data_IF_293580964949
#
_entry.id   IF_293580964949
#
_cell.length_a   1.000
_cell.length_b   1.000
_cell.length_c   1.000
_cell.angle_alpha   90.00
_cell.angle_beta   90.00
_cell.angle_gamma   90.00
#
_symmetry.space_group_name_H-M   'P 1'
#
loop_
_entity.id
_entity.type
_entity.pdbx_description
1 polymer ?
#
# COMPACT_ATOMS: atom_id res chain seq x y z
N UNK A 1 44.83 -29.45 8.12
CA UNK A 1 43.19 -29.71 8.06
C UNK A 1 42.78 -29.51 9.51
N UNK A 2 43.69 -29.72 10.60
CA UNK A 2 43.01 -28.81 11.79
C UNK A 2 42.02 -27.28 11.64
N UNK A 3 43.62 -26.84 11.39
CA UNK A 3 42.77 -25.69 11.79
C UNK A 3 42.16 -24.85 10.56
N UNK A 4 41.85 -25.59 9.12
CA UNK A 4 40.74 -25.25 8.56
C UNK A 4 39.37 -25.64 9.17
N UNK A 5 38.73 -26.77 10.05
CA UNK A 5 38.00 -26.89 10.70
C UNK A 5 37.91 -25.97 11.79
N UNK A 6 38.39 -25.61 12.55
CA UNK A 6 38.40 -24.63 13.34
C UNK A 6 37.55 -23.59 13.19
N UNK A 7 38.29 -23.01 11.61
CA UNK A 7 37.55 -21.89 11.26
C UNK A 7 35.72 -21.64 10.54
N UNK A 8 35.93 -22.97 9.85
CA UNK A 8 34.28 -23.50 9.68
C UNK A 8 33.76 -23.76 10.80
N UNK A 9 33.84 -24.38 12.02
CA UNK A 9 33.43 -24.24 13.34
C UNK A 9 33.08 -22.85 13.84
N UNK A 10 33.94 -21.76 13.78
CA UNK A 10 33.55 -20.58 14.28
C UNK A 10 32.68 -19.81 13.54
N UNK A 11 32.69 -20.03 12.53
CA UNK A 11 32.09 -19.24 11.50
C UNK A 11 30.09 -19.96 11.52
N UNK A 12 30.30 -21.08 11.41
CA UNK A 12 29.06 -21.85 11.92
C UNK A 12 27.98 -21.43 13.07
N UNK A 13 28.92 -21.18 14.16
CA UNK A 13 28.79 -20.52 15.36
C UNK A 13 28.14 -18.98 15.73
N UNK A 14 28.88 -18.37 14.84
CA UNK A 14 28.59 -16.53 14.53
C UNK A 14 27.54 -16.48 13.72
N UNK A 15 27.41 -17.79 12.87
CA UNK A 15 26.20 -17.57 11.89
C UNK A 15 24.32 -17.54 12.63
N UNK A 16 25.02 -18.72 13.55
CA UNK A 16 23.77 -19.62 14.99
C UNK A 16 23.26 -18.57 15.67
N UNK A 17 24.43 -17.53 16.59
CA UNK A 17 24.16 -16.68 17.10
C UNK A 17 23.38 -15.42 16.61
N UNK A 18 24.18 -15.10 15.38
CA UNK A 18 23.59 -13.90 14.70
C UNK A 18 22.28 -13.87 14.55
N UNK A 19 21.43 -15.36 14.03
CA UNK A 19 20.15 -15.92 13.79
C UNK A 19 19.14 -15.92 14.91
N UNK A 20 20.07 -16.59 16.21
CA UNK A 20 19.59 -16.35 17.68
C UNK A 20 18.90 -14.59 18.14
N UNK A 21 20.20 -13.86 17.62
CA UNK A 21 19.98 -12.46 18.41
C UNK A 21 19.20 -11.93 17.44
N UNK A 22 18.97 -12.11 15.93
CA UNK A 22 18.23 -11.48 15.65
C UNK A 22 16.76 -11.88 15.70
N UNK A 23 16.80 -13.21 15.66
CA UNK A 23 14.91 -13.63 16.51
C UNK A 23 14.76 -12.86 17.80
N UNK A 24 15.56 -13.18 18.92
CA UNK A 24 15.23 -12.56 20.21
C UNK A 24 14.86 -10.91 19.92
N UNK A 25 15.46 -10.26 19.23
CA UNK A 25 15.35 -8.63 19.34
C UNK A 25 14.10 -8.62 18.54
N UNK A 26 13.75 -9.26 17.37
CA UNK A 26 12.62 -9.26 16.52
C UNK A 26 11.09 -9.14 17.96
N UNK A 27 11.89 -10.60 18.25
CA UNK A 27 10.71 -10.78 19.54
C UNK A 27 10.12 -9.94 20.44
N UNK A 28 11.47 -9.47 20.81
CA UNK A 28 10.98 -8.40 22.20
C UNK A 28 10.79 -6.81 21.25
N UNK A 29 10.81 -7.06 19.73
CA UNK A 29 10.32 -5.62 19.63
C UNK A 29 9.05 -5.52 19.35
N UNK A 30 8.66 -7.03 18.94
CA UNK A 30 7.06 -7.34 18.63
C UNK A 30 6.41 -7.64 19.87
N UNK A 31 7.29 -7.92 21.10
CA UNK A 31 6.55 -7.91 22.50
C UNK A 31 6.31 -6.49 23.20
N UNK A 32 6.90 -5.04 22.76
CA UNK A 32 6.57 -3.73 22.74
C UNK A 32 5.68 -2.89 21.90
N UNK A 33 5.44 -3.32 20.67
CA UNK A 33 4.57 -2.64 19.78
C UNK A 33 3.60 -2.13 20.91
N UNK A 34 3.04 -0.97 20.86
CA UNK A 34 1.74 -0.19 21.26
C UNK A 34 0.22 -0.78 20.40
N UNK A 35 -0.55 -1.45 21.37
CA UNK A 35 -1.56 -2.10 20.69
C UNK A 35 -2.31 -0.84 19.48
N UNK A 36 -2.75 -1.46 18.43
CA UNK A 36 -3.58 -0.98 17.45
C UNK A 36 -4.74 -0.40 18.05
N UNK A 37 -5.42 0.70 18.29
CA UNK A 37 -6.86 1.12 18.52
C UNK A 37 -7.64 0.12 17.34
N UNK A 38 -9.06 -0.54 17.52
CA UNK A 38 -9.95 -1.19 16.64
C UNK A 38 -10.17 -0.28 15.36
N UNK A 39 -10.28 -0.50 13.97
CA UNK A 39 -10.66 0.23 13.00
C UNK A 39 -12.14 1.20 13.46
N UNK A 40 -12.23 2.09 12.98
CA UNK A 40 -13.41 2.59 13.35
C UNK A 40 -13.39 3.81 12.53
N UNK A 41 -14.73 3.85 11.20
CA UNK A 41 -15.31 4.57 10.07
C UNK A 41 -15.55 5.86 11.16
N UNK A 42 -15.04 7.21 10.26
CA UNK A 42 -15.14 8.62 10.65
C UNK A 42 -16.67 8.68 9.96
N UNK A 43 -17.56 9.74 10.36
CA UNK A 43 -18.38 10.03 9.46
C UNK A 43 -18.20 11.10 8.73
N UNK A 44 -19.80 11.55 7.84
CA UNK A 44 -19.68 12.39 6.67
C UNK A 44 -19.12 12.39 5.65
N UNK A 45 -18.89 12.96 4.70
CA UNK A 45 -18.16 12.68 3.71
C UNK A 45 -17.42 12.01 3.07
N UNK A 46 -16.62 12.37 3.68
CA UNK A 46 -14.58 11.42 3.33
C UNK A 46 -15.20 10.20 4.17
N UNK A 47 -16.06 10.04 5.34
CA UNK A 47 -15.98 8.75 6.00
C UNK A 47 -16.51 7.66 5.24
N UNK A 48 -17.90 8.33 4.10
CA UNK A 48 -18.39 6.86 3.75
C UNK A 48 -17.28 6.50 2.69
N UNK A 49 -16.10 6.85 2.33
CA UNK A 49 -14.83 6.29 1.63
C UNK A 49 -14.15 4.79 2.92
N UNK A 50 -14.60 5.30 4.09
CA UNK A 50 -14.09 4.27 4.51
C UNK A 50 -13.06 4.95 5.72
N UNK A 51 -12.30 6.17 5.74
CA UNK A 51 -11.39 6.64 6.42
C UNK A 51 -11.71 6.49 8.34
N UNK A 52 -10.59 6.06 8.90
CA UNK A 52 -10.25 5.62 10.06
C UNK A 52 -10.29 6.89 10.68
N UNK A 53 -11.24 6.26 11.99
CA UNK A 53 -10.95 7.86 12.75
C UNK A 53 -9.86 8.18 13.86
N UNK A 54 -9.05 7.08 14.31
CA UNK A 54 -8.18 6.79 15.09
C UNK A 54 -6.80 6.94 14.25
N UNK A 55 -6.71 6.40 13.37
CA UNK A 55 -5.45 5.85 12.77
C UNK A 55 -5.63 6.86 10.86
N UNK A 56 -5.81 7.84 10.96
CA UNK A 56 -5.88 8.32 9.56
C UNK A 56 -4.71 9.40 9.13
N UNK A 57 -5.63 10.35 8.15
CA UNK A 57 -3.78 11.13 7.70
C UNK A 57 -3.02 12.23 8.70
N UNK A 58 -3.61 12.31 10.00
CA UNK A 58 -3.33 13.43 10.70
C UNK A 58 -2.60 12.64 11.89
N UNK A 59 -2.75 11.20 12.15
CA UNK A 59 -2.10 11.08 13.08
C UNK A 59 -1.34 9.39 13.34
N UNK A 60 -1.21 9.12 11.38
CA UNK A 60 -0.17 7.86 11.39
C UNK A 60 1.11 7.95 11.28
N UNK A 61 1.59 8.86 11.55
CA UNK A 61 3.04 9.44 11.98
C UNK A 61 3.52 8.48 13.22
N UNK A 62 2.14 8.71 14.14
CA UNK A 62 2.42 8.09 15.22
C UNK A 62 2.55 6.25 15.57
N UNK A 63 2.39 5.85 14.12
CA UNK A 63 2.13 4.04 13.90
C UNK A 63 2.70 3.83 12.21
N UNK A 64 4.08 4.15 12.15
CA UNK A 64 4.90 4.12 11.16
C UNK A 64 6.01 3.13 11.61
N UNK A 65 6.41 2.43 10.52
CA UNK A 65 7.55 1.13 11.02
C UNK A 65 7.20 0.18 11.70
N UNK A 66 6.43 -0.11 12.01
CA UNK A 66 6.44 -1.22 12.81
C UNK A 66 6.01 -2.78 11.96
N UNK A 67 6.83 -3.66 12.69
CA UNK A 67 7.15 -4.11 12.11
C UNK A 67 6.33 -5.69 12.17
N UNK A 68 4.92 -5.26 12.40
CA UNK A 68 3.34 -6.63 12.56
C UNK A 68 2.52 -5.78 11.46
N UNK A 69 3.11 -4.83 10.60
CA UNK A 69 2.26 -4.09 9.84
C UNK A 69 2.53 -3.86 7.89
N UNK A 70 1.91 -3.82 7.19
CA UNK A 70 2.05 -2.90 5.86
C UNK A 70 1.68 -1.93 5.53
N UNK A 71 2.30 -0.98 4.51
CA UNK A 71 1.79 0.23 4.35
C UNK A 71 1.90 0.58 2.62
N UNK A 72 0.53 0.50 2.59
CA UNK A 72 0.74 1.10 0.83
C UNK A 72 -0.15 2.22 0.64
N UNK A 73 0.61 2.98 -0.35
CA UNK A 73 -0.31 4.08 -1.01
C UNK A 73 -0.67 3.56 -2.44
N UNK A 74 -1.86 3.44 -2.37
CA UNK A 74 -2.27 2.87 -3.77
C UNK A 74 -3.05 3.49 -4.59
N UNK A 75 -2.42 5.02 -4.70
CA UNK A 75 -2.44 5.96 -6.12
C UNK A 75 -2.06 5.26 -7.41
N UNK A 76 -2.18 5.61 -8.63
CA UNK A 76 -1.32 5.57 -9.73
C UNK A 76 -0.53 6.15 -9.93
N UNK A 77 0.54 6.31 -10.26
CA UNK A 77 1.74 7.15 -10.31
C UNK A 77 1.31 8.31 -11.54
N UNK A 78 0.60 7.55 -12.59
CA UNK A 78 0.23 8.35 -13.61
C UNK A 78 -0.99 7.86 -14.16
N UNK A 79 -2.57 8.21 -13.85
CA UNK A 79 -3.68 7.69 -13.96
C UNK A 79 -4.23 9.07 -14.78
N UNK A 80 -4.52 8.75 -16.08
CA UNK A 80 -5.02 10.00 -17.25
C UNK A 80 -6.46 10.56 -16.70
N UNK A 81 -7.25 9.19 -15.88
CA UNK A 81 -8.33 9.93 -16.03
C UNK A 81 -8.50 10.79 -14.90
N UNK A 82 -7.85 11.25 -13.68
CA UNK A 82 -7.83 11.84 -12.82
C UNK A 82 -6.66 13.28 -12.65
N UNK A 83 -5.25 13.21 -13.42
CA UNK A 83 -4.74 14.15 -13.71
C UNK A 83 -5.04 15.65 -13.70
N UNK A 84 -5.76 15.78 -14.09
CA UNK A 84 -6.09 17.59 -14.39
C UNK A 84 -6.89 17.77 -13.35
N UNK A 85 -8.51 17.07 -13.20
CA UNK A 85 -9.34 16.97 -12.42
C UNK A 85 -9.10 17.38 -11.09
N UNK A 86 -8.28 16.60 -10.67
CA UNK A 86 -7.98 16.39 -9.42
C UNK A 86 -6.19 17.14 -8.97
N UNK A 87 -5.82 18.55 -10.19
CA UNK A 87 -4.57 19.24 -9.71
C UNK A 87 -3.81 18.26 -9.67
N UNK A 88 -2.86 17.03 -10.62
CA UNK A 88 -2.10 16.26 -10.79
C UNK A 88 -1.01 16.82 -10.01
N UNK A 89 -0.25 17.66 -9.96
CA UNK A 89 0.98 18.27 -9.28
C UNK A 89 1.15 17.93 -7.64
N UNK A 90 -0.11 18.47 -7.06
CA UNK A 90 -0.38 18.05 -5.65
C UNK A 90 -0.57 16.33 -5.08
N UNK A 91 -0.97 15.95 -6.38
CA UNK A 91 -1.35 14.27 -6.58
C UNK A 91 -0.34 13.44 -6.49
N UNK A 92 0.90 13.91 -6.69
CA UNK A 92 2.25 13.01 -6.95
C UNK A 92 3.44 14.04 -6.62
N UNK A 93 3.17 14.97 -5.97
CA UNK A 93 4.00 15.94 -5.40
C UNK A 93 4.74 15.48 -4.18
N UNK A 94 4.32 14.15 -3.50
CA UNK A 94 4.67 13.62 -2.40
C UNK A 94 4.34 11.92 -1.47
N UNK A 95 4.86 11.46 -0.88
CA UNK A 95 4.16 10.31 -0.49
C UNK A 95 4.81 10.52 1.30
N UNK A 96 3.95 9.22 2.14
CA UNK A 96 4.56 9.13 3.50
C UNK A 96 5.68 8.16 3.64
N UNK A 97 6.60 8.67 4.16
CA UNK A 97 8.05 7.68 4.40
C UNK A 97 7.65 6.36 5.14
N UNK A 98 8.07 5.52 4.52
CA UNK A 98 7.55 3.63 5.08
C UNK A 98 6.27 3.53 4.10
N UNK A 99 5.40 4.30 3.79
CA UNK A 99 4.67 3.65 2.66
C UNK A 99 5.28 3.03 1.16
N UNK A 100 4.62 1.79 0.49
CA UNK A 100 5.57 1.61 -0.66
C UNK A 100 4.06 1.73 -1.56
N UNK A 101 4.59 2.13 -2.73
CA UNK A 101 3.08 2.14 -3.55
C UNK A 101 2.96 1.10 -4.49
N UNK A 102 1.46 0.75 -4.44
CA UNK A 102 0.98 -0.71 -4.68
C UNK A 102 -0.68 0.07 -5.90
N UNK A 103 -0.50 0.31 -6.77
CA UNK A 103 -1.60 1.24 -7.49
C UNK A 103 -3.26 0.29 -7.30
N UNK A 104 -4.15 0.43 -6.46
CA UNK A 104 -5.40 -0.15 -6.85
C UNK A 104 -5.94 -0.37 -8.48
N UNK A 105 -5.39 0.09 -9.33
CA UNK A 105 -6.01 -0.09 -10.80
C UNK A 105 -5.16 -1.04 -11.17
N UNK A 106 -4.52 -1.89 -10.44
CA UNK A 106 -3.62 -3.28 -10.68
C UNK A 106 -4.44 -4.49 -9.89
N UNK A 107 -4.88 -4.21 -8.62
CA UNK A 107 -5.54 -4.47 -7.76
C UNK A 107 -7.48 -4.85 -8.39
N UNK A 108 -7.68 -3.75 -8.62
CA UNK A 108 -9.14 -4.05 -9.45
C UNK A 108 -9.51 -3.42 -10.27
N UNK A 109 -10.38 -4.00 -11.69
CA UNK A 109 -11.02 -2.69 -12.37
C UNK A 109 -11.91 -2.13 -12.24
N UNK A 110 -12.74 -1.26 -11.60
CA UNK A 110 -13.98 -0.57 -11.66
C UNK A 110 -14.09 -0.16 -12.81
N UNK A 111 -15.72 -0.47 -13.66
CA UNK A 111 -16.17 0.19 -14.55
C UNK A 111 -16.51 1.38 -14.31
N UNK A 112 -16.03 2.57 -14.74
CA UNK A 112 -16.34 3.69 -14.69
C UNK A 112 -17.41 4.11 -15.65
N UNK A 113 -18.63 5.14 -15.00
CA UNK A 113 -20.11 4.86 -16.07
C UNK A 113 -19.43 6.15 -16.84
N UNK A 114 -20.36 6.06 -18.31
CA UNK A 114 -19.74 7.13 -19.19
C UNK A 114 -20.25 8.43 -19.02
N UNK A 115 -20.88 8.89 -17.97
CA UNK A 115 -20.98 10.08 -17.52
C UNK A 115 -19.96 10.62 -16.64
N UNK A 116 -19.35 9.81 -15.71
CA UNK A 116 -18.20 9.54 -14.72
C UNK A 116 -17.21 9.83 -16.18
N UNK A 117 -17.02 9.33 -16.83
CA UNK A 117 -15.79 9.47 -17.78
C UNK A 117 -15.71 10.94 -18.78
N UNK A 118 -17.00 11.59 -18.45
CA UNK A 118 -16.62 12.69 -19.78
C UNK A 118 -16.80 13.90 -18.33
N UNK A 119 -16.73 13.58 -17.04
CA UNK A 119 -15.94 14.35 -16.24
C UNK A 119 -14.40 14.53 -15.47
N UNK A 120 -14.02 13.25 -15.29
CA UNK A 120 -12.73 12.57 -15.01
C UNK A 120 -12.05 12.47 -16.23
N UNK A 121 -12.18 12.29 -16.91
CA UNK A 121 -11.30 11.72 -18.04
C UNK A 121 -11.18 10.20 -18.45
N UNK A 122 -10.60 9.62 -18.98
CA UNK A 122 -10.90 8.00 -19.46
C UNK A 122 -9.83 7.41 -17.43
N UNK A 123 -10.81 6.26 -17.08
CA UNK A 123 -9.78 6.10 -16.54
C UNK A 123 -8.29 4.82 -17.09
N UNK A 124 -8.06 4.14 -15.34
CA UNK A 124 -6.52 3.30 -16.25
C UNK A 124 -7.50 1.85 -16.53
N UNK A 125 -7.17 1.48 -18.68
CA UNK A 125 -8.05 0.58 -18.96
C UNK A 125 -6.80 -1.04 -19.05
N UNK A 126 -6.23 -0.67 -18.18
CA UNK A 126 -5.17 -2.02 -18.11
C UNK A 126 -5.57 -3.04 -17.57
N UNK A 127 -4.82 -4.35 -17.70
CA UNK A 127 -5.40 -5.16 -16.47
C UNK A 127 -5.17 -5.32 -15.32
N UNK A 128 -5.82 -5.71 -14.69
CA UNK A 128 -5.88 -5.95 -12.90
C UNK A 128 -6.25 -7.11 -12.62
N UNK A 129 -5.57 -7.53 -11.18
CA UNK A 129 -5.76 -8.89 -10.91
C UNK A 129 -7.68 -9.23 -10.72
N UNK A 130 -8.28 -8.10 -10.73
CA UNK A 130 -9.61 -8.86 -10.26
C UNK A 130 -10.52 -7.76 -10.94
N UNK A 131 -11.72 -8.25 -11.52
CA UNK A 131 -13.03 -7.03 -12.23
C UNK A 131 -13.95 -7.08 -11.12
N UNK A 132 -14.44 -5.93 -10.95
CA UNK A 132 -15.66 -5.72 -10.16
C UNK A 132 -16.80 -6.23 -10.48
N UNK A 133 -17.50 -7.19 -10.36
CA UNK A 133 -18.72 -7.18 -11.03
C UNK A 133 -19.85 -7.02 -9.69
N UNK A 134 -20.53 -5.25 -9.95
CA UNK A 134 -21.77 -4.95 -9.02
C UNK A 134 -20.95 -5.78 -7.71
N UNK A 135 -19.78 -5.55 -7.15
CA UNK A 135 -19.73 -5.31 -6.04
C UNK A 135 -18.31 -6.80 -5.48
N UNK A 136 -18.89 -7.94 -6.57
CA UNK A 136 -18.05 -8.77 -6.54
C UNK A 136 -16.97 -8.92 -7.06
N UNK A 137 -15.98 -8.97 -6.42
CA UNK A 137 -14.49 -9.43 -7.11
C UNK A 137 -14.28 -10.16 -7.60
N UNK A 138 -14.17 -10.63 -8.93
CA UNK A 138 -13.83 -11.53 -9.66
C UNK A 138 -12.50 -12.28 -10.41
N UNK A 139 -11.46 -13.05 -10.06
CA UNK A 139 -9.92 -12.78 -10.32
C UNK A 139 -9.60 -12.67 -11.88
N UNK A 140 -8.61 -12.39 -12.14
CA UNK A 140 -8.62 -12.18 -13.11
C UNK A 140 -7.76 -13.87 -14.15
N UNK A 141 -6.60 -13.83 -13.24
CA UNK A 141 -5.65 -14.82 -13.06
C UNK A 141 -5.78 -15.59 -12.20
N UNK A 142 -5.00 -16.96 -12.21
CA UNK A 142 -5.66 -18.35 -11.29
C UNK A 142 -4.46 -17.51 -10.04
N UNK A 143 -3.43 -16.79 -10.66
CA UNK A 143 -1.99 -16.38 -9.38
C UNK A 143 -2.46 -14.70 -8.49
N UNK A 144 -3.82 -14.06 -9.03
CA UNK A 144 -4.64 -13.06 -8.47
C UNK A 144 -4.89 -13.54 -7.00
N UNK A 145 -5.07 -14.17 -6.16
CA UNK A 145 -5.08 -14.02 -4.81
C UNK A 145 -4.21 -14.43 -4.58
N UNK A 146 -2.89 -14.88 -5.05
CA UNK A 146 -1.63 -15.62 -4.42
C UNK A 146 -0.88 -14.18 -4.35
N UNK A 147 -1.11 -13.37 -5.42
CA UNK A 147 -0.30 -11.74 -5.85
C UNK A 147 -0.63 -10.79 -4.45
N UNK A 148 -2.50 -11.01 -4.10
CA UNK A 148 -2.88 -9.95 -3.25
C UNK A 148 -2.50 -10.43 -1.87
N UNK A 149 -2.51 -11.82 -1.39
CA UNK A 149 -1.97 -12.21 0.06
C UNK A 149 -0.39 -12.13 0.01
N UNK A 150 0.75 -12.42 -1.03
CA UNK A 150 1.93 -11.81 -0.81
C UNK A 150 2.34 -10.00 -0.67
N UNK A 151 1.14 -9.47 -0.96
CA UNK A 151 1.33 -7.70 -1.08
C UNK A 151 0.76 -7.36 0.84
N UNK A 152 -0.68 -8.08 0.86
CA UNK A 152 -1.21 -7.92 1.94
C UNK A 152 -1.34 -8.84 2.85
N UNK A 153 -0.36 -9.53 3.73
CA UNK A 153 -0.26 -11.09 4.35
C UNK A 153 -1.23 -10.92 5.45
N UNK A 154 -2.50 -11.62 5.75
CA UNK A 154 -3.43 -11.57 6.46
C UNK A 154 -2.96 -11.49 7.66
N UNK A 155 -1.59 -12.15 8.07
CA UNK A 155 -1.34 -12.04 9.46
C UNK A 155 -0.79 -10.66 9.95
N UNK A 156 -0.68 -9.70 9.25
CA UNK A 156 0.09 -8.08 9.57
C UNK A 156 -1.44 -7.10 9.81
N UNK A 157 -1.08 -6.17 10.05
CA UNK A 157 -2.09 -4.67 9.75
C UNK A 157 -1.70 -4.31 8.68
N UNK A 158 -2.75 -3.50 7.88
CA UNK A 158 -2.72 -3.41 6.78
C UNK A 158 -2.94 -1.64 6.79
N UNK A 159 -1.97 -0.71 6.36
CA UNK A 159 -2.31 0.52 6.32
C UNK A 159 -2.39 1.12 4.96
N UNK A 160 -3.49 1.39 4.57
CA UNK A 160 -3.72 1.84 2.66
C UNK A 160 -4.32 3.54 2.87
N UNK A 161 -3.34 4.17 1.86
CA UNK A 161 -3.24 5.41 1.79
C UNK A 161 -3.45 5.65 0.13
N UNK A 162 -4.24 6.85 -0.24
CA UNK A 162 -4.27 7.05 -2.00
C UNK A 162 -4.19 8.82 -2.17
N UNK A 163 -4.77 9.29 -2.68
CA UNK A 163 -4.85 10.72 -2.45
C UNK A 163 -5.46 11.38 -2.20
N UNK A 164 -6.86 10.87 -2.02
CA UNK A 164 -8.05 11.75 -1.43
C UNK A 164 -8.55 10.39 -0.26
N UNK A 165 -8.41 9.23 -0.44
CA UNK A 165 -8.92 8.26 0.54
C UNK A 165 -10.03 7.18 -0.25
N UNK A 166 -10.19 8.02 -1.58
CA UNK A 166 -10.93 6.26 -2.49
C UNK A 166 -10.78 5.47 -2.60
N UNK A 167 -9.76 5.49 -3.04
CA UNK A 167 -8.79 4.25 -3.57
C UNK A 167 -8.31 3.16 -2.39
N UNK A 168 -7.86 3.74 -1.62
CA UNK A 168 -7.96 3.49 0.40
C UNK A 168 -9.40 2.80 0.41
N UNK A 169 -10.23 3.05 0.50
CA UNK A 169 -11.25 2.71 0.94
C UNK A 169 -12.14 1.21 0.10
N UNK A 170 -11.54 1.88 -1.51
CA UNK A 170 -11.62 0.81 -2.15
C UNK A 170 -11.16 -0.73 -1.78
N UNK A 171 -9.89 -0.76 -2.26
CA UNK A 171 -8.92 -1.51 -1.50
C UNK A 171 -8.86 -1.89 -0.46
N UNK A 172 -9.75 -1.47 0.60
CA UNK A 172 -10.12 -1.75 2.14
C UNK A 172 -11.37 -3.32 1.34
N UNK A 173 -12.62 -2.47 0.97
CA UNK A 173 -13.43 -3.23 0.62
C UNK A 173 -13.18 -4.34 -0.25
N UNK A 174 -12.43 -4.17 -1.05
CA UNK A 174 -12.08 -5.71 -2.08
C UNK A 174 -11.44 -6.44 -0.89
N UNK A 175 -10.20 -6.13 -0.02
CA UNK A 175 -9.54 -7.06 1.06
C UNK A 175 -10.57 -7.91 1.63
N UNK A 176 -11.66 -7.56 2.32
CA UNK A 176 -12.70 -7.66 3.67
C UNK A 176 -13.36 -9.08 2.37
N UNK A 177 -14.04 -8.32 1.19
CA UNK A 177 -14.66 -9.35 0.67
C UNK A 177 -13.91 -10.19 0.42
N UNK A 178 -12.67 -10.20 0.00
CA UNK A 178 -11.97 -11.71 -0.60
C UNK A 178 -11.28 -12.49 0.98
N UNK A 179 -12.07 -12.34 2.37
CA UNK A 179 -11.83 -12.87 3.25
C UNK A 179 -10.69 -12.47 4.14
N UNK A 180 -9.90 -11.12 4.14
CA UNK A 180 -9.29 -10.34 5.49
C UNK A 180 -10.07 -9.88 6.46
N UNK A 181 -8.96 -10.07 7.43
CA UNK A 181 -10.00 -9.49 8.87
C UNK A 181 -10.13 -7.83 8.86
N UNK A 182 -11.39 -7.46 8.95
CA UNK A 182 -11.72 -5.95 8.83
C UNK A 182 -11.01 -5.22 9.97
N UNK A 183 -10.85 -5.74 11.29
CA UNK A 183 -10.01 -5.45 12.12
C UNK A 183 -8.89 -5.01 11.85
N UNK A 184 -8.00 -5.04 10.93
CA UNK A 184 -6.87 -5.15 10.46
C UNK A 184 -6.24 -4.32 9.43
N UNK A 185 -7.43 -3.73 8.86
CA UNK A 185 -7.05 -3.51 7.85
C UNK A 185 -7.67 -1.58 8.12
N UNK A 186 -6.85 -0.35 7.96
CA UNK A 186 -7.05 0.74 7.89
C UNK A 186 -6.83 1.88 7.44
N UNK A 187 -8.02 2.11 6.31
CA UNK A 187 -8.15 3.36 5.18
C UNK A 187 -7.71 4.71 6.00
N UNK A 188 -6.21 4.73 5.40
CA UNK A 188 -5.48 5.82 6.53
C UNK A 188 -6.19 7.44 6.02
N UNK A 189 -6.94 7.45 4.75
CA UNK A 189 -7.24 8.47 4.36
C UNK A 189 -6.42 8.99 2.59
N UNK A 190 -6.37 10.49 2.43
CA UNK A 190 -5.47 10.51 1.62
C UNK A 190 -4.21 11.87 1.63
N UNK A 191 -3.22 11.76 1.03
CA UNK A 191 -1.85 12.51 0.90
C UNK A 191 -2.47 13.96 0.54
N UNK A 192 -3.40 14.45 0.12
CA UNK A 192 -3.42 15.51 0.20
C UNK A 192 -4.21 16.18 1.22
N UNK A 193 -4.13 15.29 2.83
CA UNK A 193 -5.08 15.82 3.63
C UNK A 193 -3.43 15.60 4.59
N UNK A 194 -2.83 14.81 4.64
CA UNK A 194 -1.33 14.58 5.33
C UNK A 194 -0.17 15.41 5.47
N UNK A 195 0.12 16.41 6.57
CA UNK A 195 0.78 17.32 6.89
C UNK A 195 1.65 16.81 8.43
N UNK A 196 2.02 16.05 8.42
CA UNK A 196 2.54 15.17 9.41
C UNK A 196 4.68 15.87 8.87
N UNK A 197 5.15 14.86 9.72
CA UNK A 197 6.86 15.29 9.10
C UNK A 197 7.54 14.47 8.32
N UNK A 198 6.84 13.16 7.92
CA UNK A 198 7.72 11.87 7.07
C UNK A 198 7.03 11.65 6.27
N UNK A 199 7.24 12.99 5.39
CA UNK A 199 6.83 13.78 3.93
C UNK A 199 8.22 12.96 2.98
N UNK A 200 8.31 12.31 1.95
CA UNK A 200 9.03 12.40 1.06
C UNK A 200 8.65 13.31 0.12
N UNK A 201 9.23 14.50 -0.59
CA UNK A 201 8.94 14.91 -1.49
C UNK A 201 10.02 14.27 -2.90
N UNK A 202 8.98 14.18 -4.14
CA UNK A 202 9.27 13.86 -4.95
C UNK A 202 9.41 14.66 -6.26
N UNK A 203 8.62 15.84 -6.19
CA UNK A 203 8.32 17.15 -7.14
C UNK A 203 9.98 17.61 -7.34
N UNK A 204 10.24 17.85 -8.50
CA UNK A 204 11.43 18.53 -8.04
C UNK A 204 11.76 19.13 -9.39
N UNK A 205 12.36 20.37 -9.89
CA UNK A 205 12.77 21.14 -11.42
C UNK A 205 14.23 20.65 -11.81
N UNK A 206 13.87 20.58 -13.29
CA UNK A 206 15.07 20.52 -13.89
C UNK A 206 14.99 20.78 -15.47
N UNK A 207 15.82 21.85 -15.12
CA UNK A 207 15.29 22.75 -17.18
C UNK A 207 14.49 23.50 -16.96
N UNK A 208 13.84 24.15 -15.86
CA UNK A 208 12.95 24.82 -16.03
C UNK A 208 11.33 24.09 -15.72
N UNK A 209 11.86 22.41 -16.04
CA UNK A 209 10.06 21.79 -16.13
C UNK A 209 10.04 20.78 -14.87
N UNK A 210 8.83 20.96 -13.83
CA UNK A 210 8.48 19.81 -13.23
C UNK A 210 8.84 18.33 -13.83
N UNK A 211 9.44 18.09 -12.94
CA UNK A 211 9.54 16.14 -12.81
C UNK A 211 9.44 15.82 -11.82
N UNK A 212 9.35 14.49 -11.66
CA UNK A 212 8.77 13.66 -10.15
C UNK A 212 9.71 12.34 -10.07
N UNK A 213 10.99 12.33 -9.15
CA UNK A 213 11.85 11.77 -8.85
C UNK A 213 11.10 10.53 -8.09
N UNK A 214 10.03 9.38 -8.56
CA UNK A 214 9.35 8.03 -7.91
C UNK A 214 10.36 7.38 -7.97
N UNK A 215 11.59 7.72 -8.34
CA UNK A 215 12.42 6.16 -7.85
C UNK A 215 13.05 6.55 -5.72
N UNK A 216 12.22 7.72 -5.49
CA UNK A 216 12.09 7.73 -4.05
C UNK A 216 11.64 7.20 -3.15
N UNK A 217 10.30 6.39 -3.79
CA UNK A 217 9.81 5.22 -3.21
C UNK A 217 9.93 4.12 -3.76
N UNK A 218 9.15 3.11 -3.17
CA UNK A 218 8.67 1.59 -3.83
C UNK A 218 7.86 1.27 -4.49
N UNK A 219 7.88 1.14 -5.74
CA UNK A 219 6.67 0.67 -6.96
C UNK A 219 6.53 -0.28 -7.04
N UNK A 220 5.68 -0.93 -6.59
CA UNK A 220 4.99 -2.55 -6.98
C UNK A 220 3.99 -2.19 -8.43
N UNK A 221 4.78 -3.01 -9.08
CA UNK A 221 4.11 -3.25 -10.66
C UNK A 221 3.89 -4.78 -10.77
N UNK A 222 2.91 -5.73 -11.91
CA UNK A 222 3.00 -6.78 -12.30
C UNK A 222 3.45 -6.99 -13.35
N UNK A 223 3.93 -7.92 -13.70
CA UNK A 223 4.07 -8.66 -15.23
C UNK A 223 2.69 -9.29 -15.35
N UNK A 224 1.80 -8.70 -15.68
CA UNK A 224 0.51 -9.13 -16.45
C UNK A 224 0.78 -10.00 -17.53
N UNK A 225 1.75 -10.54 -18.00
CA UNK A 225 2.04 -11.10 -19.63
C UNK A 225 2.35 -12.36 -19.06
N UNK A 226 2.42 -12.61 -17.84
CA UNK A 226 3.52 -13.50 -17.31
C UNK A 226 2.42 -14.68 -16.28
N UNK A 227 0.74 -13.57 -16.66
CA UNK A 227 0.21 -14.54 -15.35
C UNK A 227 -0.81 -15.28 -16.46
N UNK A 228 -1.29 -16.39 -15.49
CA UNK A 228 -2.44 -17.60 -16.16
C UNK A 228 -3.95 -16.89 -16.44
N UNK A 229 -4.25 -16.48 -17.14
CA UNK A 229 -5.70 -15.98 -17.45
C UNK A 229 -6.88 -17.58 -16.66
N UNK A 230 -7.68 -16.96 -16.01
CA UNK A 230 -8.90 -17.61 -15.70
C UNK A 230 -9.78 -18.16 -16.10
#
# INVERSE_FOLDING_TARGET
MKKQILWGCVSLVLIVVGVIIGYFINTANNNNLQKLPKPEVTGGERGKLGIDKNINEETIDNYLNRSDSVYYDVRMLKDDANWESINGDSYLSGFVNGFEVFPYPFIANDSISPELENIVGKGYNGPSLFNNEDGKYVANYKESLEILEYLFPKDKNIFLMCGGGGYAGQTKNLLVSLGWDEDKIYDVGGYWYYNGKNNINVKTSRNEKTVYDFWKVNYHSIDFKSLTKE
#
